data_IF_472854744565
#
_entry.id   IF_472854744565
#
_cell.length_a   1.000
_cell.length_b   1.000
_cell.length_c   1.000
_cell.angle_alpha   90.00
_cell.angle_beta   90.00
_cell.angle_gamma   90.00
#
_symmetry.space_group_name_H-M   'P 1'
#
loop_
_entity.id
_entity.type
_entity.pdbx_description
1 polymer ?
#
# COMPACT_ATOMS: atom_id res chain seq x y z
N UNK A 1 -11.82 13.20 19.52
CA UNK A 1 -12.15 11.68 19.58
C UNK A 1 -11.98 10.91 18.34
N UNK A 2 -11.56 10.19 18.27
CA UNK A 2 -10.39 9.81 16.82
C UNK A 2 -11.47 8.07 17.10
N UNK A 3 -11.49 7.95 15.45
CA UNK A 3 -12.37 6.40 15.41
C UNK A 3 -10.94 5.62 15.60
N UNK A 4 -11.78 4.23 16.18
CA UNK A 4 -10.53 3.35 16.55
C UNK A 4 -10.73 2.48 15.54
N UNK A 5 -9.52 2.62 14.14
CA UNK A 5 -9.27 1.78 13.53
C UNK A 5 -8.71 0.22 13.69
N UNK A 6 -9.46 -0.73 13.12
CA UNK A 6 -8.73 -2.01 13.88
C UNK A 6 -7.49 -2.64 12.61
N UNK A 7 -6.66 -2.87 12.57
CA UNK A 7 -5.26 -3.14 12.02
C UNK A 7 -3.68 -3.34 12.49
N UNK A 8 -3.29 -3.73 11.54
CA UNK A 8 -1.73 -2.80 12.05
C UNK A 8 -1.30 -2.38 11.14
N UNK A 9 -0.21 -1.93 11.44
CA UNK A 9 0.68 -1.03 10.14
C UNK A 9 0.76 -1.43 9.02
N UNK A 10 0.70 -0.58 8.04
CA UNK A 10 0.77 -1.46 6.63
C UNK A 10 1.74 -2.11 6.94
N UNK A 11 3.13 -1.08 6.62
CA UNK A 11 4.26 -2.11 6.85
C UNK A 11 4.37 -2.73 6.98
N UNK A 12 3.87 -3.37 8.64
CA UNK A 12 4.12 -4.57 9.34
C UNK A 12 2.97 -5.66 8.53
N UNK A 13 1.85 -5.14 8.35
CA UNK A 13 0.84 -6.37 7.89
C UNK A 13 0.94 -6.89 6.67
N UNK A 14 1.76 -6.12 5.76
CA UNK A 14 2.66 -6.14 4.42
C UNK A 14 3.81 -7.52 4.89
N UNK A 15 4.76 -7.30 5.69
CA UNK A 15 5.03 -7.30 5.96
C UNK A 15 5.41 -9.03 6.50
N UNK A 16 4.72 -9.12 7.53
CA UNK A 16 3.90 -10.50 7.97
C UNK A 16 3.35 -10.90 6.82
N UNK A 17 2.66 -10.67 5.95
CA UNK A 17 1.81 -11.01 4.54
C UNK A 17 3.23 -12.02 3.86
N UNK A 18 3.99 -11.29 3.55
CA UNK A 18 5.13 -11.97 2.57
C UNK A 18 5.98 -12.86 3.56
N UNK A 19 6.34 -12.63 4.75
CA UNK A 19 6.71 -13.64 5.40
C UNK A 19 6.42 -15.23 5.30
N UNK A 20 4.89 -14.60 5.58
CA UNK A 20 4.04 -16.51 5.69
C UNK A 20 4.24 -16.96 4.12
N UNK A 21 3.97 -15.83 3.53
CA UNK A 21 3.97 -16.50 1.61
C UNK A 21 5.05 -16.99 1.47
N UNK A 22 6.02 -16.52 2.07
CA UNK A 22 8.09 -16.74 1.89
C UNK A 22 8.04 -18.12 2.14
N UNK A 23 7.11 -18.43 3.85
CA UNK A 23 7.58 -19.82 4.48
C UNK A 23 6.69 -20.54 3.51
N UNK A 24 5.41 -20.22 2.77
CA UNK A 24 4.55 -21.51 2.21
C UNK A 24 5.45 -21.62 0.97
N UNK A 25 5.87 -21.09 0.53
CA UNK A 25 6.61 -21.29 -0.89
C UNK A 25 8.24 -21.94 -0.37
N UNK A 26 8.60 -22.11 0.86
CA UNK A 26 9.77 -22.72 1.12
C UNK A 26 10.81 -21.76 1.00
N UNK A 27 10.71 -20.48 0.95
CA UNK A 27 11.99 -19.42 0.48
C UNK A 27 11.85 -18.55 1.92
N UNK A 28 12.38 -17.59 1.77
CA UNK A 28 12.54 -16.39 3.15
C UNK A 28 12.27 -15.23 2.11
N UNK A 29 11.69 -14.08 3.28
CA UNK A 29 11.10 -12.99 2.39
C UNK A 29 12.62 -12.12 1.95
N UNK A 30 13.61 -12.31 3.09
CA UNK A 30 14.96 -11.46 2.25
C UNK A 30 15.26 -11.96 0.91
N UNK A 31 15.43 -13.29 0.56
CA UNK A 31 15.64 -13.90 -0.70
C UNK A 31 14.72 -13.28 -1.53
N UNK A 32 13.03 -13.02 -1.28
CA UNK A 32 12.27 -12.54 -2.34
C UNK A 32 12.56 -11.28 -2.44
N UNK A 33 12.89 -10.13 -1.54
CA UNK A 33 13.62 -8.88 -1.43
C UNK A 33 14.70 -8.94 -2.68
N UNK A 34 15.71 -9.34 -2.43
CA UNK A 34 16.70 -9.84 -3.42
C UNK A 34 16.56 -10.23 -4.49
N UNK A 35 15.67 -11.01 -5.03
CA UNK A 35 15.36 -11.52 -5.93
C UNK A 35 14.33 -10.39 -6.75
N UNK A 36 13.86 -9.57 -5.82
CA UNK A 36 13.02 -8.42 -6.72
C UNK A 36 13.75 -7.18 -7.05
N UNK A 37 14.74 -6.62 -5.99
CA UNK A 37 15.22 -5.83 -6.30
C UNK A 37 16.41 -6.23 -7.75
N UNK A 38 16.65 -7.41 -7.39
CA UNK A 38 18.00 -7.85 -9.08
C UNK A 38 16.98 -7.29 -10.12
N UNK A 39 15.75 -8.31 -10.25
CA UNK A 39 14.57 -7.76 -11.40
C UNK A 39 14.47 -6.41 -11.41
N UNK A 40 14.16 -5.80 -10.63
CA UNK A 40 13.99 -4.25 -11.14
C UNK A 40 15.48 -4.12 -11.55
N UNK A 41 16.82 -4.00 -11.03
CA UNK A 41 18.25 -3.84 -11.93
C UNK A 41 18.47 -3.64 -13.04
N UNK A 42 17.95 -5.72 -13.79
CA UNK A 42 17.88 -6.31 -14.96
C UNK A 42 17.08 -5.88 -15.99
N UNK A 43 15.58 -5.51 -15.17
CA UNK A 43 14.44 -5.33 -16.31
C UNK A 43 13.91 -4.12 -16.69
N UNK A 44 14.30 -2.86 -15.51
CA UNK A 44 13.64 -1.84 -15.42
C UNK A 44 12.22 -1.98 -13.75
N UNK A 45 11.86 -0.61 -13.75
CA UNK A 45 10.54 -0.68 -13.23
C UNK A 45 9.23 -1.66 -14.03
N UNK A 46 8.37 -2.38 -13.82
CA UNK A 46 7.55 -2.94 -14.55
C UNK A 46 6.44 -1.77 -14.70
N UNK A 47 5.67 -1.77 -16.14
CA UNK A 47 4.71 -0.96 -16.08
C UNK A 47 3.51 -0.95 -15.20
N UNK A 48 2.53 -0.30 -15.00
CA UNK A 48 1.72 0.32 -13.67
C UNK A 48 1.04 -1.11 -14.01
N UNK A 49 0.84 -2.02 -13.00
CA UNK A 49 0.10 -2.88 -13.01
C UNK A 49 -1.03 -2.75 -11.86
N UNK A 50 -2.47 -2.66 -11.94
CA UNK A 50 -3.59 -1.88 -11.01
C UNK A 50 -4.05 -3.40 -10.31
N UNK A 51 -3.47 -4.34 -10.32
CA UNK A 51 -4.07 -5.58 -9.55
C UNK A 51 -5.07 -6.24 -10.25
N UNK A 52 -5.83 -7.16 -9.42
CA UNK A 52 -6.75 -7.99 -9.85
C UNK A 52 -8.14 -6.92 -9.83
N UNK A 53 -9.05 -7.06 -11.18
CA UNK A 53 -10.38 -6.32 -10.89
C UNK A 53 -10.94 -6.65 -9.11
N UNK A 54 -11.94 -5.62 -9.39
CA UNK A 54 -12.99 -5.71 -8.07
C UNK A 54 -13.87 -6.76 -7.98
N UNK A 55 -14.03 -7.15 -9.42
CA UNK A 55 -15.14 -8.61 -9.36
C UNK A 55 -14.12 -9.39 -9.07
N UNK A 56 -12.86 -10.03 -9.35
CA UNK A 56 -12.20 -10.83 -9.22
C UNK A 56 -11.52 -11.08 -7.63
N UNK A 57 -11.48 -9.77 -7.18
CA UNK A 57 -11.49 -9.63 -5.35
C UNK A 57 -12.62 -10.15 -4.57
N UNK A 58 -13.71 -9.59 -5.20
CA UNK A 58 -14.87 -10.09 -4.52
C UNK A 58 -14.97 -11.74 -4.52
N UNK A 59 -15.42 -12.27 -5.71
CA UNK A 59 -15.06 -13.72 -5.91
C UNK A 59 -14.40 -14.06 -5.04
N UNK A 60 -13.16 -14.08 -5.05
CA UNK A 60 -11.93 -14.78 -4.08
C UNK A 60 -12.06 -14.39 -2.35
N UNK A 61 -12.68 -13.17 -2.00
CA UNK A 61 -13.54 -13.31 -0.90
C UNK A 61 -14.34 -13.69 -0.24
N UNK A 62 -15.11 -14.02 -1.27
CA UNK A 62 -16.54 -15.15 -1.16
C UNK A 62 -15.87 -16.46 -1.06
N UNK A 63 -15.07 -16.91 -1.91
CA UNK A 63 -14.49 -17.95 -1.74
C UNK A 63 -13.64 -18.38 -0.20
N UNK A 64 -12.79 -17.39 0.08
CA UNK A 64 -12.52 -17.29 1.65
C UNK A 64 -13.18 -17.76 2.74
N UNK A 65 -13.89 -16.94 2.52
CA UNK A 65 -15.38 -17.29 3.78
C UNK A 65 -16.05 -18.30 3.81
N UNK A 66 -16.35 -19.13 2.41
CA UNK A 66 -17.10 -19.86 2.20
C UNK A 66 -16.16 -21.21 2.87
N UNK A 67 -14.93 -21.21 2.39
CA UNK A 67 -13.87 -21.91 2.78
C UNK A 67 -13.40 -22.04 3.90
N UNK A 68 -13.52 -20.61 4.71
CA UNK A 68 -13.75 -20.79 6.24
C UNK A 68 -14.25 -21.02 7.17
N UNK A 69 -15.61 -20.52 6.52
CA UNK A 69 -17.15 -21.41 7.28
C UNK A 69 -17.32 -22.50 7.94
N UNK A 70 -17.08 -23.52 6.43
CA UNK A 70 -16.92 -24.67 6.02
C UNK A 70 -15.66 -25.08 7.12
N UNK A 71 -14.25 -24.84 7.35
CA UNK A 71 -13.41 -25.37 8.30
C UNK A 71 -13.94 -25.14 9.57
N UNK A 72 -14.21 -24.22 10.03
CA UNK A 72 -14.67 -23.80 11.45
C UNK A 72 -15.94 -24.29 11.72
N UNK A 73 -16.57 -24.98 10.80
CA UNK A 73 -17.63 -25.47 11.02
C UNK A 73 -17.35 -27.18 11.32
N UNK A 74 -16.24 -27.49 10.56
CA UNK A 74 -15.61 -28.79 11.49
C UNK A 74 -15.01 -28.75 12.75
N UNK A 75 -14.14 -27.65 12.64
CA UNK A 75 -13.18 -27.09 14.35
C UNK A 75 -14.19 -27.00 15.39
N UNK A 76 -15.64 -26.88 15.00
CA UNK A 76 -16.57 -26.58 15.92
C UNK A 76 -16.87 -27.73 16.24
N UNK A 77 -17.45 -28.99 15.84
CA UNK A 77 -17.35 -30.24 15.65
C UNK A 77 -16.56 -30.92 16.52
N UNK A 78 -15.31 -30.81 16.03
CA UNK A 78 -13.91 -31.28 16.90
C UNK A 78 -13.97 -30.55 17.97
N UNK A 79 -13.77 -29.41 18.60
CA UNK A 79 -13.67 -28.53 19.65
C UNK A 79 -14.73 -29.17 20.48
N UNK A 80 -16.52 -29.17 19.87
CA UNK A 80 -17.37 -29.87 20.83
C UNK A 80 -17.46 -31.03 21.58
N UNK A 81 -16.59 -32.36 20.80
CA UNK A 81 -16.72 -33.44 20.80
C UNK A 81 -14.74 -33.96 21.22
N UNK A 82 -14.32 -34.11 20.54
CA UNK A 82 -12.92 -34.56 20.91
C UNK A 82 -11.92 -33.73 21.41
N UNK A 83 -12.08 -32.39 20.95
CA UNK A 83 -10.99 -31.02 21.52
C UNK A 83 -11.50 -31.06 23.05
N UNK A 84 -12.81 -31.82 23.58
CA UNK A 84 -12.57 -31.17 25.30
C UNK A 84 -11.68 -32.09 25.78
N UNK A 85 -11.43 -33.53 24.98
CA UNK A 85 -10.24 -34.63 26.01
C UNK A 85 -9.14 -34.45 25.29
N UNK A 86 -9.02 -33.28 24.11
CA UNK A 86 -7.47 -33.33 23.47
C UNK A 86 -7.58 -31.79 23.37
N UNK A 87 -6.22 -30.97 23.12
CA UNK A 87 -6.48 -29.65 22.56
C UNK A 87 -7.55 -29.24 21.83
N UNK A 88 -7.98 -28.51 21.98
CA UNK A 88 -9.02 -27.76 21.08
C UNK A 88 -8.25 -26.81 20.14
N UNK A 89 -8.49 -27.32 18.92
CA UNK A 89 -7.94 -26.34 17.64
C UNK A 89 -7.98 -24.92 17.48
N UNK A 90 -7.23 -23.93 16.80
CA UNK A 90 -7.65 -22.81 17.07
C UNK A 90 -8.45 -22.87 15.66
N UNK A 91 -10.09 -21.71 15.56
CA UNK A 91 -10.43 -21.24 14.12
C UNK A 91 -9.52 -20.63 13.09
N UNK A 92 -9.88 -20.81 12.39
CA UNK A 92 -9.16 -20.67 10.62
C UNK A 92 -9.90 -18.49 10.40
N UNK A 93 -8.49 -17.73 10.37
CA UNK A 93 -9.41 -16.70 9.95
C UNK A 93 -8.78 -16.54 8.12
N UNK A 94 -10.02 -15.91 7.79
CA UNK A 94 -10.01 -16.08 6.49
C UNK A 94 -9.95 -14.51 6.12
N UNK A 95 -8.62 -14.14 5.99
CA UNK A 95 -7.94 -12.66 6.01
C UNK A 95 -7.28 -12.53 4.14
N UNK A 96 -8.20 -11.78 3.34
CA UNK A 96 -7.57 -11.21 2.15
C UNK A 96 -6.13 -10.80 2.00
N UNK A 97 -5.21 -11.04 1.14
CA UNK A 97 -4.11 -11.15 0.61
C UNK A 97 -3.94 -9.81 0.40
N UNK A 98 -3.12 -9.34 1.08
CA UNK A 98 -3.14 -7.37 0.72
C UNK A 98 -3.02 -7.28 -0.71
N UNK A 99 -3.85 -6.32 -1.66
CA UNK A 99 -3.91 -6.33 -2.87
C UNK A 99 -2.45 -4.73 -3.16
N UNK A 100 -1.06 -5.09 -2.63
CA UNK A 100 0.06 -4.12 -2.69
C UNK A 100 -0.30 -3.18 -3.98
N UNK A 101 -0.79 -3.56 -5.43
CA UNK A 101 -1.46 -2.50 -6.58
C UNK A 101 -2.01 -1.52 -6.08
N UNK A 102 -3.03 -2.01 -5.80
CA UNK A 102 -4.19 -1.66 -5.42
C UNK A 102 -4.03 -0.24 -4.31
N UNK A 103 -3.48 -1.04 -3.17
CA UNK A 103 -3.01 -0.17 -2.31
C UNK A 103 -2.20 1.01 -2.55
N UNK A 104 -0.99 0.86 -3.20
CA UNK A 104 -0.28 2.19 -3.64
C UNK A 104 -0.86 2.79 -4.77
N UNK A 105 -1.57 2.25 -6.14
CA UNK A 105 -2.61 3.51 -6.41
C UNK A 105 -3.47 3.99 -5.17
N UNK A 106 -4.22 3.77 -4.33
CA UNK A 106 -4.98 4.43 -3.68
C UNK A 106 -3.93 5.79 -2.51
N UNK A 107 -3.12 4.76 -2.38
CA UNK A 107 -2.26 5.92 -1.53
C UNK A 107 -1.83 7.49 -2.51
N UNK A 108 -1.35 6.54 -3.74
CA UNK A 108 -1.09 7.48 -5.27
C UNK A 108 -2.07 9.01 -5.32
N UNK A 109 -3.43 8.61 -5.45
CA UNK A 109 -4.18 9.36 -5.37
C UNK A 109 -5.24 10.03 -4.71
N UNK A 110 -4.89 9.21 -3.39
CA UNK A 110 -5.36 9.90 -2.07
C UNK A 110 -4.31 11.32 -1.65
N UNK A 111 -2.89 10.88 -2.11
CA UNK A 111 -2.32 12.08 -1.73
C UNK A 111 -1.70 13.01 -2.80
N UNK A 112 -2.38 12.86 -4.43
CA UNK A 112 -2.38 13.02 -5.15
C UNK A 112 -3.51 14.82 -5.22
N UNK A 113 -4.79 13.65 -4.78
CA UNK A 113 -6.00 15.01 -4.61
C UNK A 113 -5.57 15.62 -3.04
N UNK A 114 -4.86 15.42 -2.00
CA UNK A 114 -4.70 16.19 -1.26
C UNK A 114 -3.59 17.37 -1.37
N UNK A 115 -2.80 16.99 -2.43
CA UNK A 115 -1.54 18.09 -2.89
C UNK A 115 -2.12 18.83 -4.09
N UNK A 116 -2.91 18.52 -5.04
CA UNK A 116 -3.35 19.02 -6.08
C UNK A 116 -4.79 19.96 -5.70
N UNK A 117 -5.30 19.48 -5.48
CA UNK A 117 -6.90 19.71 -5.30
C UNK A 117 -6.96 20.31 -3.67
N UNK A 118 -7.44 19.83 -2.79
CA UNK A 118 -7.41 20.36 -1.53
C UNK A 118 -6.35 21.39 -0.95
N UNK A 119 -4.97 21.41 -1.59
CA UNK A 119 -3.85 22.10 -0.86
C UNK A 119 -3.32 21.50 0.28
N UNK A 120 -4.02 20.97 1.03
CA UNK A 120 -3.68 20.57 2.44
C UNK A 120 -3.17 18.81 2.16
N UNK A 121 -2.02 18.39 2.47
CA UNK A 121 -1.72 17.31 2.89
C UNK A 121 -0.43 16.99 3.67
N UNK A 122 -0.16 15.74 3.96
CA UNK A 122 -0.07 15.22 4.57
C UNK A 122 1.76 14.99 4.39
N UNK A 123 2.43 15.76 4.86
CA UNK A 123 4.09 15.77 4.07
C UNK A 123 4.95 14.52 4.66
N UNK A 124 4.10 13.68 5.59
CA UNK A 124 5.26 12.30 6.15
C UNK A 124 4.65 11.49 5.71
N UNK A 125 4.48 10.88 4.29
CA UNK A 125 3.75 10.09 4.13
C UNK A 125 4.04 7.90 3.94
N UNK A 126 4.95 8.21 5.40
CA UNK A 126 5.61 6.96 5.37
C UNK A 126 4.63 5.68 5.63
N UNK A 127 5.08 4.47 5.40
CA UNK A 127 4.18 3.51 5.45
C UNK A 127 3.45 3.22 6.87
N UNK A 128 3.94 3.61 8.42
CA UNK A 128 4.16 3.28 9.96
C UNK A 128 2.56 4.50 10.01
N UNK A 129 2.70 5.65 9.16
CA UNK A 129 1.11 6.13 9.41
C UNK A 129 -0.16 5.69 9.08
N UNK A 130 0.02 4.54 8.27
CA UNK A 130 -0.81 4.04 7.50
C UNK A 130 -1.61 2.49 8.10
N UNK A 131 -2.58 2.59 8.25
CA UNK A 131 -3.17 1.21 8.77
C UNK A 131 -4.00 0.36 7.86
N UNK A 132 -3.41 -1.05 7.98
CA UNK A 132 -4.15 -2.22 6.57
C UNK A 132 -5.48 -2.65 7.63
N UNK A 133 -6.75 -2.11 6.90
CA UNK A 133 -7.75 -2.57 7.96
C UNK A 133 -7.74 -4.31 7.19
N UNK A 134 -8.87 -4.93 8.06
CA UNK A 134 -9.27 -6.62 7.56
C UNK A 134 -9.96 -6.59 6.15
N UNK A 135 -10.73 -5.56 5.60
CA UNK A 135 -11.15 -5.21 4.71
C UNK A 135 -10.64 -5.01 3.38
N UNK A 136 -9.20 -4.50 3.57
CA UNK A 136 -8.61 -3.78 2.74
C UNK A 136 -8.84 -2.59 2.16
N UNK A 137 -9.17 -1.85 3.55
CA UNK A 137 -9.11 0.09 2.97
C UNK A 137 -7.99 0.14 3.61
N UNK A 138 -7.80 1.11 3.21
CA UNK A 138 -6.11 1.81 4.38
C UNK A 138 -6.70 3.23 5.13
N UNK A 139 -6.29 2.88 6.53
CA UNK A 139 -6.61 3.73 7.47
C UNK A 139 -5.32 4.93 7.55
N UNK A 140 -5.66 6.36 7.56
CA UNK A 140 -4.78 7.15 7.85
C UNK A 140 -4.65 7.73 8.88
N UNK A 141 -3.81 7.63 9.73
CA UNK A 141 -3.44 7.91 11.49
C UNK A 141 -2.70 9.02 12.08
N UNK A 142 -1.84 9.39 11.10
CA UNK A 142 -0.99 10.44 11.34
C UNK A 142 -0.73 11.69 10.58
N UNK A 143 -1.31 13.01 11.20
CA UNK A 143 -1.49 14.13 10.31
C UNK A 143 -0.61 14.84 11.29
N UNK A 144 0.54 14.85 11.76
CA UNK A 144 0.93 15.57 12.64
C UNK A 144 2.07 16.87 11.57
N UNK A 145 2.19 16.22 10.91
CA UNK A 145 3.32 17.20 9.52
C UNK A 145 2.45 17.24 8.49
N UNK A 146 0.89 18.17 8.90
CA UNK A 146 0.14 18.70 7.63
C UNK A 146 0.64 19.49 7.32
N UNK A 147 0.91 19.78 5.44
CA UNK A 147 1.07 21.04 5.21
C UNK A 147 -0.02 21.63 4.87
N UNK A 148 -0.29 23.07 4.56
CA UNK A 148 -1.31 23.87 3.78
C UNK A 148 -0.51 24.78 2.35
N UNK A 149 -0.56 24.99 1.16
CA UNK A 149 0.10 24.50 0.30
C UNK A 149 -1.01 26.48 -0.52
N UNK A 150 -0.53 27.15 -0.39
CA UNK A 150 -0.88 28.55 -0.88
C UNK A 150 -1.05 28.10 -2.27
N UNK A 151 -2.23 29.36 -2.78
CA UNK A 151 -2.82 29.31 -4.13
C UNK A 151 -1.26 28.99 -4.84
N UNK A 152 -0.22 29.43 -4.86
CA UNK A 152 0.29 29.68 -6.29
C UNK A 152 1.51 28.40 -6.24
N UNK A 153 1.66 27.87 -4.67
CA UNK A 153 2.45 26.91 -4.45
C UNK A 153 1.92 25.64 -5.42
N UNK A 154 0.34 25.81 -5.22
CA UNK A 154 -0.19 24.60 -5.73
C UNK A 154 -0.33 24.82 -7.05
N UNK A 155 -0.47 25.85 -7.35
CA UNK A 155 -0.37 25.94 -9.40
C UNK A 155 1.24 25.53 -9.49
N UNK A 156 2.02 25.67 -9.05
CA UNK A 156 3.24 25.35 -9.57
C UNK A 156 3.34 23.76 -9.05
N UNK A 157 3.03 22.75 -7.96
CA UNK A 157 3.35 21.78 -8.21
C UNK A 157 2.34 20.87 -9.13
N UNK A 158 1.22 21.60 -9.72
CA UNK A 158 0.37 21.39 -10.83
C UNK A 158 1.01 21.06 -12.33
N UNK A 159 1.56 22.31 -12.72
CA UNK A 159 2.94 22.85 -13.73
C UNK A 159 3.74 21.66 -13.59
N UNK A 160 4.41 21.19 -12.36
CA UNK A 160 5.74 20.45 -12.09
C UNK A 160 5.08 18.62 -12.81
N UNK A 161 3.98 18.43 -11.60
CA UNK A 161 3.35 17.26 -12.20
C UNK A 161 2.72 16.97 -13.50
N UNK A 162 2.59 18.05 -14.05
CA UNK A 162 2.27 17.69 -15.85
C UNK A 162 3.08 18.00 -16.69
N UNK A 163 4.49 18.36 -16.28
CA UNK A 163 5.46 18.81 -16.92
C UNK A 163 6.32 17.21 -16.81
N UNK A 164 6.31 16.30 -15.52
CA UNK A 164 7.18 15.37 -15.68
C UNK A 164 6.21 14.40 -16.22
N UNK A 165 4.70 14.49 -16.15
CA UNK A 165 4.08 13.75 -17.00
C UNK A 165 4.05 13.26 -18.37
N UNK A 166 4.75 14.40 -19.17
CA UNK A 166 5.05 14.99 -20.07
C UNK A 166 6.13 14.07 -20.37
N UNK A 167 7.42 14.79 -20.04
CA UNK A 167 8.62 14.37 -19.98
C UNK A 167 9.05 15.63 -20.28
N UNK A 168 8.34 16.73 -20.29
CA UNK A 168 8.42 17.96 -20.86
C UNK A 168 10.15 19.08 -19.63
N UNK A 169 11.08 18.61 -20.33
CA UNK A 169 12.39 18.67 -19.83
C UNK A 169 12.66 20.47 -19.61
N UNK A 170 12.34 21.14 -20.52
CA UNK A 170 12.52 22.54 -20.28
C UNK A 170 11.55 23.14 -19.72
N UNK A 171 10.40 22.76 -19.08
CA UNK A 171 9.35 23.21 -18.46
C UNK A 171 10.34 23.14 -16.80
N UNK A 172 10.71 21.21 -16.07
CA UNK A 172 10.95 21.39 -15.52
C UNK A 172 12.09 22.08 -15.03
N UNK A 173 13.34 22.55 -15.92
CA UNK A 173 14.38 23.28 -15.35
C UNK A 173 13.93 25.03 -15.38
N UNK A 174 12.91 25.48 -15.88
CA UNK A 174 12.04 26.35 -15.53
C UNK A 174 11.48 26.44 -14.27
N UNK A 175 10.94 25.51 -13.88
CA UNK A 175 10.46 25.57 -12.12
C UNK A 175 11.14 25.24 -11.57
N UNK A 176 12.32 24.51 -11.66
CA UNK A 176 13.18 24.35 -10.76
C UNK A 176 14.00 26.14 -10.11
N UNK A 177 14.52 26.61 -11.98
CA UNK A 177 15.16 27.74 -11.42
C UNK A 177 14.40 28.98 -10.95
N UNK A 178 12.73 28.80 -11.09
CA UNK A 178 12.19 29.81 -10.53
C UNK A 178 11.89 29.07 -9.11
N UNK A 179 12.03 28.09 -8.66
CA UNK A 179 11.89 27.29 -7.30
C UNK A 179 13.45 27.31 -6.73
N UNK A 180 14.25 28.04 -7.19
CA UNK A 180 15.46 28.56 -6.54
C UNK A 180 16.24 26.93 -6.34
N UNK A 181 16.04 26.05 -7.16
CA UNK A 181 16.53 24.80 -6.92
C UNK A 181 18.17 25.14 -7.95
N UNK A 182 18.91 24.93 -7.26
CA UNK A 182 20.70 24.67 -8.07
C UNK A 182 21.04 23.56 -7.71
N UNK A 183 21.28 22.96 -9.08
CA UNK A 183 22.16 21.74 -9.67
C UNK A 183 22.95 21.57 -8.84
N UNK A 184 23.35 20.66 -8.28
CA UNK A 184 25.17 20.45 -7.69
C UNK A 184 26.18 20.50 -8.68
N UNK A 185 25.77 19.97 -10.06
CA UNK A 185 26.74 19.77 -11.23
C UNK A 185 26.31 20.38 -12.36
N UNK A 186 25.45 21.95 -12.12
CA UNK A 186 25.36 22.92 -12.86
C UNK A 186 25.04 22.93 -14.53
N UNK A 187 24.59 21.78 -14.75
CA UNK A 187 24.27 21.30 -16.32
C UNK A 187 23.15 21.07 -16.79
N UNK A 188 22.53 21.66 -17.68
CA UNK A 188 21.54 21.35 -18.39
C UNK A 188 21.58 20.34 -19.39
N UNK A 189 22.52 19.53 -19.22
CA UNK A 189 22.45 17.98 -20.29
C UNK A 189 21.81 16.95 -19.68
#
# INVERSE_FOLDING_TARGET
IMELLPGPKLTDGMRAYYATWAKAQGTTLEKLEKEAKQKIEEEGIPARYSGPSAFKVGMYRRWLQARGALLNAGIGIYNSTLGRVKNPMAYVESSLPPNTPRIVDTLMRAHGYQLLVDGVFNADPHGGNFLLLPDGRIGFIDYGATKVLTRNERITACVLFAALARGDKDMLFEIADVGGFKSKYGDKD
#
